data_IF_446632784604
#
_entry.id   IF_446632784604
#
_cell.length_a   1.000
_cell.length_b   1.000
_cell.length_c   1.000
_cell.angle_alpha   90.00
_cell.angle_beta   90.00
_cell.angle_gamma   90.00
#
_symmetry.space_group_name_H-M   'P 1'
#
loop_
_entity.id
_entity.type
_entity.pdbx_description
1 polymer ?
#
# COMPACT_ATOMS: atom_id res chain seq x y z
N UNK A 1 1.61 -37.41 12.04
CA UNK A 1 2.22 -36.14 12.80
C UNK A 1 1.63 -34.95 12.64
N UNK A 2 1.24 -34.50 13.28
CA UNK A 2 0.31 -33.05 13.26
C UNK A 2 1.22 -32.01 12.73
N UNK A 3 0.86 -31.62 10.83
CA UNK A 3 2.31 -30.27 10.80
C UNK A 3 1.79 -29.14 11.26
N UNK A 4 0.00 -28.86 11.32
CA UNK A 4 -0.50 -27.60 12.06
C UNK A 4 0.01 -26.99 13.64
N UNK A 5 0.54 -28.19 13.96
CA UNK A 5 1.12 -28.26 15.86
C UNK A 5 2.83 -27.82 15.50
N UNK A 6 3.16 -28.43 13.98
CA UNK A 6 4.77 -28.22 14.20
C UNK A 6 4.73 -26.71 13.68
N UNK A 7 4.05 -25.87 12.61
CA UNK A 7 3.89 -25.04 12.42
C UNK A 7 3.41 -23.56 13.55
N UNK A 8 2.95 -24.44 14.39
CA UNK A 8 2.83 -23.39 15.18
C UNK A 8 3.66 -23.19 16.18
N UNK A 9 4.99 -23.94 16.63
CA UNK A 9 5.97 -23.94 17.21
C UNK A 9 6.86 -23.25 16.36
N UNK A 10 6.92 -22.91 15.03
CA UNK A 10 7.84 -22.24 14.40
C UNK A 10 8.08 -20.74 14.83
N UNK A 11 9.13 -20.77 15.60
CA UNK A 11 9.63 -19.17 15.86
C UNK A 11 10.15 -18.09 14.69
N UNK A 12 8.89 -17.60 13.80
CA UNK A 12 9.21 -16.83 12.85
C UNK A 12 10.82 -16.01 12.90
N UNK A 13 11.12 -15.64 13.82
CA UNK A 13 12.03 -14.32 13.92
C UNK A 13 13.36 -15.01 14.62
N UNK A 14 13.34 -16.48 14.09
CA UNK A 14 14.67 -17.06 14.02
C UNK A 14 15.01 -17.68 12.77
N UNK A 15 14.15 -17.59 11.47
CA UNK A 15 14.19 -17.87 10.68
C UNK A 15 15.47 -17.01 9.45
N UNK A 16 16.30 -17.95 9.14
CA UNK A 16 17.23 -17.11 8.22
C UNK A 16 17.22 -17.45 7.01
N UNK A 17 17.50 -16.46 6.16
CA UNK A 17 17.84 -16.68 4.34
C UNK A 17 19.32 -17.08 4.51
N UNK A 18 19.27 -17.38 3.22
CA UNK A 18 20.63 -18.28 2.97
C UNK A 18 21.85 -17.56 2.92
N UNK A 19 21.31 -16.05 2.75
CA UNK A 19 22.14 -15.08 3.41
C UNK A 19 22.78 -14.40 4.98
N UNK A 20 22.22 -15.45 5.71
CA UNK A 20 22.65 -14.97 7.34
C UNK A 20 21.59 -13.95 7.90
N UNK A 21 20.95 -13.08 7.14
CA UNK A 21 20.09 -12.69 7.62
C UNK A 21 18.32 -12.89 7.54
N UNK A 22 17.79 -12.48 8.85
CA UNK A 22 16.42 -13.16 9.18
C UNK A 22 15.16 -12.73 8.39
N UNK A 23 14.59 -13.92 8.00
CA UNK A 23 13.32 -13.28 7.31
C UNK A 23 12.38 -12.13 7.44
N UNK A 24 12.17 -11.93 8.78
CA UNK A 24 11.53 -10.58 9.33
C UNK A 24 12.80 -9.51 8.60
N UNK A 25 13.90 -9.39 8.74
CA UNK A 25 14.37 -8.18 8.32
C UNK A 25 14.57 -8.17 6.95
N UNK A 26 14.33 -9.32 6.03
CA UNK A 26 14.61 -9.12 4.63
C UNK A 26 13.13 -8.53 4.25
N UNK A 27 11.55 -9.31 4.82
CA UNK A 27 10.32 -9.03 4.46
C UNK A 27 10.43 -7.13 4.90
N UNK A 28 10.84 -6.91 6.31
CA UNK A 28 10.93 -5.37 6.15
C UNK A 28 11.61 -4.59 5.26
N UNK A 29 12.68 -5.02 4.62
CA UNK A 29 13.60 -4.66 3.95
C UNK A 29 12.88 -4.06 2.46
N UNK A 30 12.18 -4.95 1.75
CA UNK A 30 11.53 -4.95 1.06
C UNK A 30 10.11 -4.02 1.14
N UNK A 31 9.45 -4.35 2.00
CA UNK A 31 8.24 -3.35 2.47
C UNK A 31 8.68 -2.02 2.30
N UNK A 32 9.80 -1.17 3.01
CA UNK A 32 10.10 -0.65 3.31
C UNK A 32 10.81 0.36 1.85
N UNK A 33 10.87 -0.44 0.72
CA UNK A 33 11.39 -0.40 -0.17
C UNK A 33 10.10 0.10 -1.11
N UNK A 34 8.89 -0.78 -0.97
CA UNK A 34 7.58 -0.80 -1.90
C UNK A 34 7.29 0.50 -1.10
N UNK A 35 7.29 0.67 0.23
CA UNK A 35 6.64 2.03 0.68
C UNK A 35 7.67 3.11 -0.11
N UNK A 36 8.60 3.13 -0.32
CA UNK A 36 9.50 4.37 -0.62
C UNK A 36 8.81 4.97 -2.42
N UNK A 37 8.15 3.07 -3.14
CA UNK A 37 7.74 3.77 -4.58
C UNK A 37 6.65 4.19 -4.19
N UNK A 38 5.66 3.82 -3.49
CA UNK A 38 4.19 4.18 -3.54
C UNK A 38 4.55 5.76 -3.16
N UNK A 39 4.89 6.63 -1.78
CA UNK A 39 5.44 7.85 -2.03
C UNK A 39 6.46 8.22 -2.87
N UNK A 40 7.28 8.10 -3.90
CA UNK A 40 7.50 8.53 -5.30
C UNK A 40 6.27 9.02 -6.06
N UNK A 41 5.77 8.03 -6.23
CA UNK A 41 4.49 7.84 -7.35
C UNK A 41 3.00 8.80 -6.82
N UNK A 42 2.99 8.96 -5.49
CA UNK A 42 2.62 10.02 -4.91
C UNK A 42 2.84 10.64 -4.84
N UNK A 43 4.26 11.33 -5.14
CA UNK A 43 4.69 12.95 -5.42
C UNK A 43 4.55 13.09 -6.87
N UNK A 44 4.66 12.07 -7.82
CA UNK A 44 4.56 12.34 -9.01
C UNK A 44 2.58 12.70 -9.54
N UNK A 45 1.90 12.22 -8.93
CA UNK A 45 0.32 12.63 -8.79
C UNK A 45 0.20 13.71 -8.01
N UNK A 46 0.92 14.29 -6.97
CA UNK A 46 0.77 15.80 -6.81
C UNK A 46 1.42 16.64 -7.73
N UNK A 47 2.11 16.16 -8.30
CA UNK A 47 3.23 17.46 -9.43
C UNK A 47 1.96 17.62 -10.69
N UNK A 48 1.07 16.24 -11.37
CA UNK A 48 0.46 16.21 -12.33
C UNK A 48 -0.43 16.86 -12.84
N UNK A 49 -0.93 18.07 -11.46
CA UNK A 49 -1.92 18.77 -11.87
C UNK A 49 -1.72 20.11 -11.03
N UNK A 50 -1.72 21.18 -12.44
CA UNK A 50 -2.02 22.80 -12.13
C UNK A 50 -3.60 23.45 -12.42
N UNK A 51 -4.02 24.11 -11.74
CA UNK A 51 -3.54 25.31 -10.55
C UNK A 51 -4.29 24.53 -9.42
N UNK A 52 -3.17 24.12 -8.21
CA UNK A 52 -2.93 24.29 -6.85
C UNK A 52 -4.04 25.18 -6.63
N UNK A 53 -5.44 25.19 -6.17
CA UNK A 53 -6.05 25.94 -5.59
C UNK A 53 -6.45 25.99 -4.01
N UNK A 54 -5.33 25.26 -3.50
CA UNK A 54 -5.39 24.47 -1.97
C UNK A 54 -4.35 24.21 -1.76
N UNK A 55 -3.63 24.73 -0.65
CA UNK A 55 -2.86 24.02 0.77
C UNK A 55 -3.09 22.77 0.83
N UNK A 56 -1.88 21.67 0.79
CA UNK A 56 -1.89 20.51 0.95
C UNK A 56 -1.30 20.11 2.22
N UNK A 57 -1.50 19.19 2.91
CA UNK A 57 -1.81 19.15 4.35
C UNK A 57 -0.52 17.67 4.28
N UNK A 58 -0.38 16.99 3.03
CA UNK A 58 0.33 15.87 2.68
C UNK A 58 0.00 14.95 3.96
N UNK A 59 -1.31 14.95 4.05
CA UNK A 59 -1.56 13.46 4.89
C UNK A 59 -1.93 11.96 4.48
N UNK A 60 -2.14 12.46 3.62
CA UNK A 60 -2.10 10.59 2.92
C UNK A 60 -0.63 10.49 2.94
N UNK A 61 0.43 11.36 2.35
CA UNK A 61 1.62 10.85 2.02
C UNK A 61 2.83 10.35 2.95
N UNK A 62 1.94 11.26 4.55
CA UNK A 62 2.21 10.81 5.68
C UNK A 62 1.51 9.87 6.36
N UNK A 63 0.69 9.46 5.81
CA UNK A 63 -0.09 7.78 6.54
C UNK A 63 0.58 6.76 5.97
N UNK A 64 1.14 6.88 4.91
CA UNK A 64 2.01 5.19 4.34
C UNK A 64 2.89 5.04 5.45
N UNK A 65 3.04 3.59 5.83
CA UNK A 65 3.64 2.76 7.09
C UNK A 65 3.46 1.32 6.41
N UNK A 66 4.57 0.99 6.88
CA UNK A 66 5.31 -0.94 6.79
C UNK A 66 4.83 -1.02 8.46
N UNK A 67 3.87 -2.04 8.46
CA UNK A 67 3.46 -3.10 9.61
C UNK A 67 4.34 -3.34 10.45
N UNK A 68 4.71 -2.99 11.26
CA UNK A 68 5.59 -3.93 12.64
C UNK A 68 5.85 -5.31 12.85
N UNK A 69 4.42 -6.14 12.59
CA UNK A 69 4.35 -7.87 12.50
C UNK A 69 4.43 -8.15 11.01
N UNK A 70 5.20 -9.36 11.15
CA UNK A 70 5.15 -10.16 10.34
C UNK A 70 3.85 -11.26 10.20
N UNK A 71 3.22 -11.51 9.46
CA UNK A 71 2.07 -12.42 9.43
C UNK A 71 1.93 -13.62 8.68
N UNK A 72 1.91 -14.55 9.78
CA UNK A 72 1.55 -16.34 9.51
C UNK A 72 0.77 -16.90 8.58
N UNK A 73 0.62 -17.07 7.45
CA UNK A 73 -0.69 -18.15 7.61
C UNK A 73 -0.56 -19.51 6.74
N UNK A 74 -0.99 -20.07 6.96
CA UNK A 74 -1.48 -21.55 7.33
C UNK A 74 -2.84 -22.16 6.27
N UNK A 75 -2.21 -22.58 5.05
CA UNK A 75 -3.45 -23.38 4.96
C UNK A 75 -2.89 -24.78 4.07
N UNK A 76 -4.02 -25.47 3.66
CA UNK A 76 -3.89 -26.87 3.24
C UNK A 76 -2.83 -26.63 1.84
N UNK A 77 -2.37 -26.11 1.37
CA UNK A 77 -1.32 -25.89 0.68
C UNK A 77 -0.09 -25.42 0.84
N UNK A 78 0.36 -25.04 1.96
CA UNK A 78 1.45 -24.43 2.79
C UNK A 78 1.13 -23.48 3.57
N UNK A 79 2.51 -22.99 3.97
CA UNK A 79 2.45 -21.64 5.09
C UNK A 79 3.64 -20.60 4.22
N UNK A 80 2.84 -18.98 4.34
CA UNK A 80 3.28 -17.72 3.57
C UNK A 80 3.60 -17.69 4.84
N UNK A 81 4.42 -16.14 4.69
CA UNK A 81 4.66 -15.23 5.63
C UNK A 81 4.78 -14.06 4.78
N UNK A 82 4.16 -13.43 5.53
CA UNK A 82 3.61 -11.75 4.92
C UNK A 82 3.97 -10.30 5.66
N UNK A 83 4.37 -9.49 5.22
CA UNK A 83 3.96 -8.30 6.19
C UNK A 83 3.67 -6.99 5.04
N UNK A 84 2.85 -5.79 6.12
CA UNK A 84 2.00 -5.31 5.06
C UNK A 84 2.67 -3.73 5.03
N UNK A 85 2.45 -3.19 3.78
CA UNK A 85 2.57 -1.53 3.37
C UNK A 85 1.24 -1.01 3.92
N UNK A 86 0.50 -0.17 4.49
CA UNK A 86 -0.55 0.42 4.75
C UNK A 86 -0.79 1.80 4.76
N UNK A 87 -1.63 1.91 4.67
CA UNK A 87 -2.26 3.70 5.52
C UNK A 87 -3.22 3.80 6.37
N UNK A 88 -2.24 4.86 7.44
CA UNK A 88 -3.29 5.24 8.49
C UNK A 88 -4.35 5.69 7.98
N UNK A 89 -4.70 6.64 9.40
CA UNK A 89 -5.60 7.34 9.60
C UNK A 89 -5.88 8.81 8.50
N UNK A 90 -4.29 8.94 8.50
CA UNK A 90 -4.36 10.65 7.18
C UNK A 90 -4.58 10.28 5.61
N UNK A 91 -4.90 9.10 5.84
CA UNK A 91 -5.69 8.49 4.53
C UNK A 91 -7.25 9.17 3.82
N UNK A 92 -7.38 9.14 5.17
CA UNK A 92 -9.16 9.18 5.52
C UNK A 92 -9.50 10.61 5.83
N UNK A 93 -10.78 11.16 4.79
CA UNK A 93 -11.20 12.41 4.25
C UNK A 93 -12.56 12.46 4.24
N UNK A 94 -13.30 13.30 5.34
CA UNK A 94 -14.76 14.04 4.84
C UNK A 94 -14.82 14.45 3.85
N UNK A 95 -15.63 13.93 2.82
CA UNK A 95 -16.12 14.45 1.76
C UNK A 95 -17.24 15.29 1.72
N UNK A 96 -17.95 16.23 0.86
CA UNK A 96 -18.94 17.37 0.81
C UNK A 96 -19.92 16.87 1.51
N UNK A 97 -20.52 15.32 1.53
CA UNK A 97 -21.55 14.48 2.10
C UNK A 97 -21.34 13.92 3.88
N UNK A 98 -20.33 14.71 4.06
CA UNK A 98 -19.97 14.07 5.40
C UNK A 98 -19.40 13.08 5.47
N UNK A 99 -19.50 12.25 4.31
CA UNK A 99 -18.82 10.47 4.37
C UNK A 99 -17.68 10.59 4.23
N UNK A 100 -16.91 9.59 5.29
CA UNK A 100 -15.57 9.47 4.77
C UNK A 100 -15.10 8.52 3.97
N UNK A 101 -14.41 8.91 2.97
CA UNK A 101 -13.89 8.71 2.39
C UNK A 101 -12.03 8.05 2.03
N UNK A 102 -11.44 7.02 1.66
CA UNK A 102 -9.77 6.66 1.59
C UNK A 102 -9.26 7.41 0.56
N UNK A 103 -8.69 8.08 0.69
CA UNK A 103 -7.89 9.24 -0.53
C UNK A 103 -7.44 8.30 -1.12
N UNK A 104 -6.17 7.35 -0.61
CA UNK A 104 -5.61 6.64 -1.14
C UNK A 104 -6.55 5.75 -2.70
N UNK A 105 -8.13 5.41 -2.24
CA UNK A 105 -8.61 4.85 -3.41
C UNK A 105 -8.99 5.54 -4.39
N UNK A 106 -9.40 6.92 -3.85
CA UNK A 106 -10.33 7.64 -4.57
C UNK A 106 -8.65 8.23 -5.69
N UNK A 107 -7.52 8.04 -5.04
CA UNK A 107 -6.52 8.64 -5.97
C UNK A 107 -6.26 7.48 -6.91
N UNK A 108 -6.41 6.30 -6.68
CA UNK A 108 -5.61 5.25 -7.25
C UNK A 108 -6.83 4.82 -8.52
N UNK A 109 -7.87 4.67 -8.09
CA UNK A 109 -9.23 4.45 -8.93
C UNK A 109 -9.99 5.69 -9.64
N UNK A 110 -9.53 6.70 -9.16
CA UNK A 110 -10.35 7.76 -9.72
C UNK A 110 -11.54 7.69 -9.10
N UNK A 111 -12.80 9.00 -9.20
CA UNK A 111 -13.90 9.12 -9.04
C UNK A 111 -14.52 9.82 -10.50
N UNK A 112 -15.90 9.80 -10.09
CA UNK A 112 -16.82 11.01 -11.22
C UNK A 112 -18.34 11.49 -9.75
N UNK A 113 -18.70 12.16 -9.53
CA UNK A 113 -19.65 12.85 -9.21
C UNK A 113 -21.04 13.16 -10.12
N UNK A 114 -22.37 13.18 -9.85
CA UNK A 114 -23.24 13.67 -10.55
C UNK A 114 -23.79 15.08 -10.53
N UNK A 115 -24.54 15.33 -11.59
CA UNK A 115 -24.98 16.98 -11.46
C UNK A 115 -23.82 17.94 -12.24
N UNK A 116 -24.43 18.94 -11.93
CA UNK A 116 -24.27 20.22 -12.50
C UNK A 116 -22.20 20.56 -12.31
N UNK A 117 -21.65 19.48 -11.86
CA UNK A 117 -20.31 19.62 -11.83
C UNK A 117 -19.60 18.50 -12.23
N UNK A 118 -19.84 17.52 -12.50
CA UNK A 118 -19.92 16.16 -13.12
C UNK A 118 -18.42 15.89 -13.95
N UNK A 119 -18.51 17.14 -14.92
CA UNK A 119 -17.28 17.03 -15.65
C UNK A 119 -16.34 18.54 -15.64
N UNK A 120 -16.25 18.78 -14.24
CA UNK A 120 -15.29 19.42 -13.57
C UNK A 120 -13.65 19.03 -13.39
N UNK A 121 -12.73 19.13 -13.81
CA UNK A 121 -11.54 17.95 -13.46
C UNK A 121 -11.69 18.29 -11.90
N UNK A 122 -11.05 17.39 -11.19
CA UNK A 122 -10.55 17.64 -9.62
C UNK A 122 -11.64 17.73 -9.13
N UNK A 123 -12.60 18.30 -9.30
CA UNK A 123 -14.11 18.93 -8.52
C UNK A 123 -15.27 17.79 -8.68
N UNK A 124 -15.38 17.37 -9.67
CA UNK A 124 -16.48 16.93 -10.47
C UNK A 124 -16.27 15.61 -11.23
N UNK A 125 -14.94 14.83 -11.37
CA UNK A 125 -14.22 13.70 -12.04
C UNK A 125 -13.06 14.03 -11.68
N UNK A 126 -12.44 12.74 -11.48
CA UNK A 126 -10.51 12.34 -11.32
C UNK A 126 -10.57 10.94 -12.17
N UNK A 127 -9.48 10.64 -13.14
CA UNK A 127 -9.09 9.89 -13.95
C UNK A 127 -8.09 8.91 -13.03
N UNK A 128 -8.46 7.83 -12.81
CA UNK A 128 -7.56 6.67 -11.93
C UNK A 128 -6.33 7.07 -12.17
N UNK A 129 -5.36 6.91 -11.44
CA UNK A 129 -3.73 7.56 -11.08
C UNK A 129 -3.16 6.02 -11.69
N UNK A 130 -3.61 5.20 -10.76
CA UNK A 130 -3.02 3.65 -10.54
C UNK A 130 -1.45 3.64 -9.68
N UNK A 131 -1.34 4.53 -9.19
CA UNK A 131 -0.01 4.94 -8.35
C UNK A 131 0.55 3.68 -7.44
N UNK A 132 -0.73 3.11 -6.95
CA UNK A 132 -0.32 1.85 -6.15
C UNK A 132 0.00 0.34 -7.34
N UNK A 133 -0.46 0.55 -8.06
CA UNK A 133 0.13 -0.81 -9.08
C UNK A 133 1.34 -0.63 -10.01
N UNK A 134 1.60 1.34 -10.15
CA UNK A 134 2.92 1.41 -10.95
C UNK A 134 3.88 1.29 -9.53
N UNK A 135 3.73 1.47 -8.00
CA UNK A 135 4.42 1.23 -7.19
C UNK A 135 5.17 0.12 -7.07
N UNK A 136 4.01 -1.02 -7.34
CA UNK A 136 4.54 -2.17 -7.63
C UNK A 136 5.21 -2.54 -7.97
N UNK A 137 5.11 -2.03 -9.23
CA UNK A 137 5.50 -2.41 -10.83
C UNK A 137 7.64 -2.01 -10.47
N UNK A 138 7.41 -0.83 -9.77
CA UNK A 138 8.99 -0.16 -9.84
C UNK A 138 9.68 -0.97 -8.67
N UNK A 139 8.70 -1.13 -7.88
CA UNK A 139 9.44 -2.69 -6.17
C UNK A 139 10.15 -3.88 -7.51
N UNK A 140 9.82 -4.36 -8.42
CA UNK A 140 9.47 -5.34 -8.59
C UNK A 140 10.77 -4.94 -10.07
N UNK A 141 11.00 -3.79 -10.48
CA UNK A 141 12.15 -4.02 -11.04
C UNK A 141 13.45 -3.07 -10.50
N UNK A 142 13.35 -2.62 -9.29
CA UNK A 142 14.31 -1.76 -8.17
C UNK A 142 14.76 -2.84 -6.97
N UNK A 143 14.36 -4.25 -6.92
CA UNK A 143 15.17 -4.85 -6.43
C UNK A 143 15.99 -6.69 -6.88
N UNK A 144 16.42 -7.01 -6.55
CA UNK A 144 16.54 -8.55 -7.17
C UNK A 144 15.69 -9.20 -6.51
N UNK A 145 15.33 -10.49 -6.93
CA UNK A 145 14.35 -11.43 -6.51
C UNK A 145 12.98 -10.71 -5.87
N UNK A 146 12.22 -10.12 -6.40
CA UNK A 146 11.12 -9.33 -5.28
C UNK A 146 10.39 -10.54 -4.98
N UNK A 147 10.11 -10.34 -3.51
CA UNK A 147 8.45 -10.73 -3.45
C UNK A 147 7.39 -10.88 -4.23
N UNK A 148 6.16 -11.71 -4.64
CA UNK A 148 4.70 -11.47 -4.66
C UNK A 148 4.11 -10.48 -3.53
N UNK A 149 3.51 -9.27 -4.37
CA UNK A 149 2.78 -8.16 -3.93
C UNK A 149 1.27 -8.36 -4.03
N UNK A 150 0.67 -8.63 -3.10
CA UNK A 150 -1.30 -8.52 -3.14
C UNK A 150 -1.47 -7.22 -2.76
N UNK A 151 -2.18 -6.73 -3.55
CA UNK A 151 -2.97 -5.35 -3.15
C UNK A 151 -4.65 -5.98 -2.70
N UNK A 152 -4.67 -5.97 -1.24
CA UNK A 152 -6.12 -5.35 -1.03
C UNK A 152 -6.81 -4.51 -0.78
N UNK A 153 -7.70 -4.54 -1.84
CA UNK A 153 -8.79 -3.39 -1.44
C UNK A 153 -9.61 -3.25 -0.45
N UNK A 154 -9.36 -4.51 0.67
CA UNK A 154 -10.42 -3.60 1.79
C UNK A 154 -9.55 -2.51 2.62
N UNK A 155 -10.56 -1.36 2.43
CA UNK A 155 -10.24 0.08 2.96
C UNK A 155 -11.70 -0.11 3.97
#
# INVERSE_FOLDING_TARGET
MDLKKQLQKLDVSKLKTVGGDTVEKELKRHARFLANCIMHRLDQVYDSYEPKVYNRTYDLYNSVYVDDKVFAEVSSTGASLSIKVCFDAGAWHQGLGGKKVNTAVLLNEGWQTHGAFANVPYFGFREPTHFIELAVEDYKRGVPKPFDVKINKDY
#
